data_IF_139969762735
#
_entry.id   IF_139969762735
#
_cell.length_a   1.000
_cell.length_b   1.000
_cell.length_c   1.000
_cell.angle_alpha   90.00
_cell.angle_beta   90.00
_cell.angle_gamma   90.00
#
_symmetry.space_group_name_H-M   'P 1'
#
loop_
_entity.id
_entity.type
_entity.pdbx_description
1 polymer ?
#
# COMPACT_ATOMS: atom_id res chain seq x y z
N UNK A 1 -36.88 -13.63 -22.89
CA UNK A 1 -34.94 -14.30 -23.27
C UNK A 1 -34.45 -14.11 -21.82
N UNK A 2 -33.79 -15.65 -21.93
CA UNK A 2 -33.51 -16.30 -20.52
C UNK A 2 -31.85 -15.39 -20.25
N UNK A 3 -31.64 -14.85 -19.28
CA UNK A 3 -30.61 -14.45 -18.50
C UNK A 3 -29.78 -15.73 -18.53
N UNK A 4 -28.77 -16.09 -18.87
CA UNK A 4 -27.88 -17.38 -18.42
C UNK A 4 -26.84 -16.30 -17.44
N UNK A 5 -26.92 -17.15 -16.06
CA UNK A 5 -25.81 -16.43 -14.85
C UNK A 5 -24.58 -16.85 -14.96
N UNK A 6 -23.61 -17.10 -16.07
CA UNK A 6 -22.29 -18.33 -15.36
C UNK A 6 -21.73 -17.82 -13.95
N UNK A 7 -22.05 -18.65 -13.23
CA UNK A 7 -21.39 -19.00 -12.43
C UNK A 7 -20.08 -20.03 -12.03
N UNK A 8 -18.81 -18.97 -12.67
CA UNK A 8 -17.53 -19.85 -12.82
C UNK A 8 -17.17 -20.20 -11.85
N UNK A 9 -17.37 -21.21 -11.08
CA UNK A 9 -17.33 -22.55 -9.81
C UNK A 9 -15.66 -22.68 -9.89
N UNK A 10 -15.03 -22.45 -8.72
CA UNK A 10 -13.67 -22.63 -8.90
C UNK A 10 -13.21 -24.21 -8.78
N UNK A 11 -12.99 -25.06 -9.05
CA UNK A 11 -13.06 -25.96 -8.84
C UNK A 11 -11.06 -26.35 -8.86
N UNK A 12 -11.64 -26.66 -6.99
CA UNK A 12 -10.32 -27.22 -6.80
C UNK A 12 -10.10 -28.69 -6.93
N UNK A 13 -9.14 -28.75 -8.24
CA UNK A 13 -8.06 -30.20 -8.27
C UNK A 13 -7.46 -30.70 -7.43
N UNK A 14 -8.11 -31.21 -6.45
CA UNK A 14 -7.27 -32.02 -5.42
C UNK A 14 -6.93 -33.28 -6.44
N UNK A 15 -5.78 -33.41 -6.55
CA UNK A 15 -5.08 -34.24 -7.26
C UNK A 15 -4.80 -35.01 -6.12
N UNK A 16 -5.70 -35.99 -6.02
CA UNK A 16 -5.37 -37.56 -5.17
C UNK A 16 -4.90 -38.51 -6.42
N UNK A 17 -4.08 -38.64 -6.24
CA UNK A 17 -2.56 -39.64 -6.71
C UNK A 17 -2.89 -40.99 -6.01
N UNK A 18 -3.57 -41.74 -6.27
CA UNK A 18 -3.82 -42.88 -5.75
C UNK A 18 -2.80 -43.93 -6.53
N UNK A 19 -1.87 -43.81 -6.04
CA UNK A 19 -0.61 -45.20 -7.05
C UNK A 19 -1.50 -46.15 -6.46
N UNK A 20 -1.74 -47.18 -7.30
CA UNK A 20 -2.08 -48.55 -7.57
C UNK A 20 -0.90 -48.81 -7.99
N UNK A 21 -0.01 -49.62 -6.66
CA UNK A 21 0.72 -50.69 -6.72
C UNK A 21 0.99 -51.87 -7.57
N UNK A 22 0.73 -51.64 -8.86
CA UNK A 22 0.84 -53.48 -9.39
C UNK A 22 2.45 -53.66 -9.27
N UNK A 23 2.37 -55.05 -8.67
CA UNK A 23 2.98 -56.14 -8.06
C UNK A 23 3.49 -57.08 -9.43
N UNK A 24 5.11 -56.18 -9.61
CA UNK A 24 5.65 -57.17 -10.57
C UNK A 24 6.72 -57.94 -9.62
N UNK A 25 6.37 -58.83 -9.24
CA UNK A 25 7.61 -59.42 -8.62
C UNK A 25 9.11 -59.83 -9.27
N UNK A 26 9.71 -58.92 -8.82
CA UNK A 26 11.21 -59.23 -9.31
C UNK A 26 12.37 -58.37 -8.68
N UNK A 27 12.84 -59.36 -7.69
CA UNK A 27 14.78 -58.64 -6.83
C UNK A 27 14.99 -57.86 -6.44
N UNK A 28 15.13 -58.19 -4.88
CA UNK A 28 15.07 -57.35 -3.55
C UNK A 28 15.88 -55.94 -3.96
N UNK A 29 15.42 -54.67 -4.15
CA UNK A 29 15.61 -54.26 -3.67
C UNK A 29 15.22 -53.01 -2.60
N UNK A 30 16.06 -53.70 -1.03
CA UNK A 30 15.01 -53.22 0.13
C UNK A 30 15.41 -51.57 0.26
N UNK A 31 14.69 -50.84 -0.43
CA UNK A 31 14.57 -49.51 -0.35
C UNK A 31 14.51 -49.39 1.56
N UNK A 32 15.05 -49.14 2.14
CA UNK A 32 14.70 -49.10 3.76
C UNK A 32 13.85 -48.11 3.92
N UNK A 33 12.23 -48.35 4.27
CA UNK A 33 11.40 -47.29 4.54
C UNK A 33 12.00 -46.12 5.17
N UNK A 34 12.29 -44.91 4.81
CA UNK A 34 12.80 -43.43 5.49
C UNK A 34 11.39 -43.19 6.17
N UNK A 35 11.43 -43.12 7.72
CA UNK A 35 10.91 -42.76 8.65
C UNK A 35 10.85 -41.03 8.39
N UNK A 36 10.01 -40.17 8.26
CA UNK A 36 9.97 -38.69 8.27
C UNK A 36 9.81 -38.05 9.33
N UNK A 37 10.59 -36.92 9.44
CA UNK A 37 9.86 -36.08 11.01
C UNK A 37 8.44 -35.76 10.83
N UNK A 38 7.46 -35.33 11.48
CA UNK A 38 6.73 -34.92 11.67
C UNK A 38 6.48 -33.11 10.69
N UNK A 39 5.42 -33.04 10.03
CA UNK A 39 5.41 -32.07 9.17
C UNK A 39 4.90 -30.98 10.18
N UNK A 40 5.66 -29.54 10.12
CA UNK A 40 5.67 -28.76 11.25
C UNK A 40 5.07 -26.83 10.14
N UNK A 41 4.27 -26.46 10.95
CA UNK A 41 3.77 -24.97 10.29
C UNK A 41 4.24 -23.88 10.97
N UNK A 42 5.00 -23.14 10.19
CA UNK A 42 5.61 -22.08 10.91
C UNK A 42 5.44 -20.47 9.68
N UNK A 43 4.83 -19.86 11.01
CA UNK A 43 4.20 -18.54 10.43
C UNK A 43 4.95 -17.41 10.83
N UNK A 44 5.19 -16.25 10.11
CA UNK A 44 6.31 -15.39 9.76
C UNK A 44 5.50 -14.38 9.78
N UNK A 45 6.09 -12.66 9.77
CA UNK A 45 6.26 -11.30 8.65
C UNK A 45 7.59 -11.60 7.78
N UNK A 46 7.47 -11.04 6.63
CA UNK A 46 8.67 -10.72 6.57
C UNK A 46 9.59 -10.01 6.68
N UNK A 47 10.66 -10.36 6.78
CA UNK A 47 11.91 -9.63 7.26
C UNK A 47 12.19 -10.47 8.69
N UNK A 48 11.35 -11.37 9.09
CA UNK A 48 11.63 -12.44 10.39
C UNK A 48 12.52 -13.36 9.98
N UNK A 49 13.00 -14.18 11.13
CA UNK A 49 14.00 -15.23 10.73
C UNK A 49 13.23 -16.20 11.64
N UNK A 50 13.11 -17.93 11.40
CA UNK A 50 12.34 -19.21 12.32
C UNK A 50 13.47 -19.70 12.15
N UNK A 51 13.63 -20.78 13.42
CA UNK A 51 14.25 -22.23 13.61
C UNK A 51 12.61 -22.89 13.37
N UNK A 52 13.25 -24.03 12.38
CA UNK A 52 13.02 -25.26 11.90
C UNK A 52 13.92 -26.47 12.55
N UNK A 53 13.29 -27.42 13.74
CA UNK A 53 14.03 -28.08 14.35
C UNK A 53 13.25 -29.64 13.93
N UNK A 54 13.78 -30.59 13.61
CA UNK A 54 14.00 -31.78 12.92
C UNK A 54 15.24 -32.95 13.67
N UNK A 55 14.60 -34.22 13.82
CA UNK A 55 15.65 -35.49 13.52
C UNK A 55 15.34 -36.33 12.06
N UNK A 56 16.54 -36.15 12.14
CA UNK A 56 16.56 -37.06 10.63
C UNK A 56 17.63 -37.95 10.67
N UNK A 57 16.98 -39.40 9.99
CA UNK A 57 17.20 -40.58 10.66
C UNK A 57 18.58 -41.37 9.30
N UNK A 58 18.28 -40.32 8.13
CA UNK A 58 20.13 -40.28 7.31
C UNK A 58 20.59 -39.09 6.66
N UNK A 59 21.17 -38.78 6.19
CA UNK A 59 21.52 -37.94 4.89
C UNK A 59 20.64 -37.25 4.59
N UNK A 60 20.37 -36.42 4.82
CA UNK A 60 19.52 -35.12 4.37
C UNK A 60 19.62 -33.86 3.11
N UNK A 61 18.52 -33.51 2.45
CA UNK A 61 18.87 -31.87 1.31
C UNK A 61 17.31 -31.82 2.37
N UNK A 62 17.22 -30.29 2.42
CA UNK A 62 16.37 -29.51 2.14
C UNK A 62 15.94 -28.36 1.17
N UNK A 63 14.99 -28.50 0.61
CA UNK A 63 14.68 -27.39 -0.46
C UNK A 63 13.37 -26.71 -0.37
N UNK A 64 13.71 -25.55 -0.76
CA UNK A 64 12.30 -24.39 -0.51
C UNK A 64 11.75 -23.98 -1.93
N UNK A 65 10.71 -24.57 -1.61
CA UNK A 65 9.51 -24.01 -2.58
C UNK A 65 9.72 -22.69 -3.83
N UNK A 66 10.11 -21.84 -2.69
CA UNK A 66 9.90 -20.55 -2.98
C UNK A 66 11.04 -19.71 -2.54
N UNK A 67 11.22 -18.39 -3.39
CA UNK A 67 12.27 -17.76 -3.55
C UNK A 67 12.41 -16.60 -2.20
N UNK A 68 11.17 -16.62 -1.57
CA UNK A 68 10.92 -15.26 -0.51
C UNK A 68 11.39 -16.34 0.98
N UNK A 69 11.01 -17.80 0.99
CA UNK A 69 11.78 -18.54 1.68
C UNK A 69 12.99 -19.40 1.65
N UNK A 70 14.25 -19.08 2.51
CA UNK A 70 15.29 -19.28 2.07
C UNK A 70 16.05 -19.99 3.46
N UNK A 71 16.85 -20.55 3.47
CA UNK A 71 17.93 -20.94 4.51
C UNK A 71 18.57 -20.15 4.58
N UNK A 72 19.39 -19.51 6.17
CA UNK A 72 20.51 -19.07 6.83
C UNK A 72 21.75 -19.80 6.80
N UNK A 73 22.70 -19.98 6.44
CA UNK A 73 23.93 -20.67 6.69
C UNK A 73 24.80 -19.75 7.49
N UNK A 74 25.66 -20.29 7.95
CA UNK A 74 26.99 -19.61 8.32
C UNK A 74 27.90 -19.35 7.03
N UNK A 75 28.11 -18.10 6.65
CA UNK A 75 29.14 -17.81 5.64
C UNK A 75 30.12 -18.28 6.37
N UNK A 76 31.00 -19.01 5.14
CA UNK A 76 32.76 -19.44 5.02
C UNK A 76 33.59 -18.45 5.89
N UNK A 77 34.66 -18.29 6.82
CA UNK A 77 35.20 -17.37 7.33
C UNK A 77 35.99 -16.51 6.88
N UNK A 78 35.88 -15.97 5.51
CA UNK A 78 36.89 -15.25 5.04
C UNK A 78 35.71 -14.34 4.48
N UNK A 79 34.88 -13.73 4.73
CA UNK A 79 33.47 -12.98 4.26
C UNK A 79 33.18 -11.57 6.08
N UNK A 80 33.49 -10.96 6.05
CA UNK A 80 32.87 -10.42 7.01
C UNK A 80 31.46 -10.47 7.31
N UNK A 81 31.00 -11.27 8.45
CA UNK A 81 29.51 -11.85 8.67
C UNK A 81 28.86 -11.09 8.90
N UNK A 82 28.19 -10.00 8.57
CA UNK A 82 27.03 -9.73 9.34
C UNK A 82 25.34 -10.14 8.90
N UNK A 83 25.53 -10.63 7.65
CA UNK A 83 24.34 -11.01 7.34
C UNK A 83 25.03 -12.43 6.49
N UNK A 84 24.72 -14.05 7.04
CA UNK A 84 24.41 -15.45 6.32
C UNK A 84 24.09 -15.27 4.84
N UNK A 85 24.42 -16.64 4.34
CA UNK A 85 24.14 -16.25 2.71
C UNK A 85 23.18 -17.00 2.66
N UNK A 86 21.83 -16.74 1.78
CA UNK A 86 21.19 -17.44 1.63
C UNK A 86 20.58 -18.37 0.61
N UNK A 87 20.38 -19.29 1.12
CA UNK A 87 20.50 -20.63 0.19
C UNK A 87 18.79 -21.46 0.30
N UNK A 88 18.62 -21.44 -0.77
CA UNK A 88 17.16 -22.29 -1.34
C UNK A 88 17.08 -23.91 -1.01
N UNK A 89 18.50 -24.81 -1.17
CA UNK A 89 18.88 -25.92 -0.57
C UNK A 89 19.53 -26.27 0.26
N UNK A 90 19.79 -26.86 1.10
CA UNK A 90 20.73 -27.20 2.40
C UNK A 90 20.88 -28.70 2.47
N UNK A 91 22.04 -29.27 2.89
CA UNK A 91 21.79 -30.65 3.53
C UNK A 91 22.75 -30.88 4.50
N UNK A 92 22.89 -31.92 5.12
CA UNK A 92 23.41 -31.77 6.46
C UNK A 92 23.38 -33.95 6.57
N UNK A 93 23.82 -34.07 7.80
CA UNK A 93 23.75 -35.29 8.08
C UNK A 93 22.65 -35.69 9.14
N UNK A 94 22.69 -36.90 9.29
CA UNK A 94 21.62 -37.57 10.36
C UNK A 94 21.83 -37.10 11.98
N UNK A 95 20.73 -36.97 12.60
CA UNK A 95 20.40 -36.57 13.92
C UNK A 95 20.04 -35.48 14.12
N UNK A 96 20.06 -34.86 15.13
CA UNK A 96 19.13 -33.62 15.06
C UNK A 96 19.61 -32.25 14.89
N UNK A 97 18.27 -31.79 13.63
CA UNK A 97 19.22 -30.32 13.32
C UNK A 97 18.61 -29.57 13.50
N UNK A 98 18.98 -28.29 13.68
CA UNK A 98 18.12 -27.07 13.87
C UNK A 98 18.77 -26.17 12.77
N UNK A 99 18.13 -25.50 11.83
CA UNK A 99 17.77 -24.82 10.40
C UNK A 99 17.21 -23.91 10.66
N UNK A 100 17.88 -22.32 10.28
CA UNK A 100 17.38 -20.68 10.51
C UNK A 100 16.79 -20.64 9.34
N UNK A 101 15.68 -20.29 9.21
CA UNK A 101 14.34 -20.07 8.20
C UNK A 101 14.62 -18.31 7.78
N UNK A 102 14.75 -18.06 7.08
CA UNK A 102 14.53 -16.45 6.61
C UNK A 102 13.54 -16.16 5.72
N UNK A 103 12.59 -15.52 6.09
CA UNK A 103 11.46 -14.96 5.26
C UNK A 103 11.65 -13.20 4.35
N UNK A 104 11.83 -13.31 3.35
CA UNK A 104 12.11 -11.82 2.71
C UNK A 104 10.67 -11.01 2.23
N UNK A 105 10.71 -10.42 2.04
CA UNK A 105 9.48 -9.36 1.84
C UNK A 105 9.29 -9.04 -0.20
N UNK A 106 10.45 -10.19 -0.93
CA UNK A 106 10.45 -10.09 -2.16
C UNK A 106 9.21 -10.82 -2.41
N UNK A 107 8.57 -9.93 -3.70
CA UNK A 107 7.13 -10.45 -4.21
C UNK A 107 6.02 -10.59 -3.24
N UNK A 108 5.94 -9.97 -2.31
CA UNK A 108 5.03 -10.06 -1.03
C UNK A 108 3.69 -9.88 -1.61
N UNK A 109 2.44 -10.36 -1.82
CA UNK A 109 0.73 -10.38 -2.10
C UNK A 109 0.39 -9.07 -0.70
N UNK A 110 0.42 -7.89 -0.83
CA UNK A 110 -0.41 -6.69 -0.24
C UNK A 110 -1.94 -7.54 0.88
N UNK A 111 -2.54 -8.47 -0.10
CA UNK A 111 -3.97 -8.79 0.44
C UNK A 111 -3.98 -10.21 0.99
N UNK A 112 -3.16 -11.18 0.71
CA UNK A 112 -3.35 -12.70 1.05
C UNK A 112 -1.69 -13.31 1.51
N UNK A 113 -1.71 -13.65 2.38
CA UNK A 113 -1.01 -14.69 2.58
C UNK A 113 0.01 -15.51 1.93
N UNK A 114 1.32 -16.06 1.79
CA UNK A 114 1.63 -16.62 0.90
C UNK A 114 2.50 -17.97 1.69
N UNK A 115 2.49 -19.30 0.88
CA UNK A 115 2.74 -20.09 1.15
C UNK A 115 3.76 -21.06 0.83
N UNK A 116 4.49 -21.34 1.34
CA UNK A 116 6.14 -21.78 1.00
C UNK A 116 5.98 -23.50 1.19
N UNK A 117 6.31 -24.62 0.34
CA UNK A 117 6.66 -25.94 1.53
C UNK A 117 8.07 -26.00 1.53
N UNK A 118 8.77 -26.64 2.35
CA UNK A 118 10.15 -27.36 2.79
C UNK A 118 10.06 -28.57 2.62
N UNK A 119 10.66 -29.15 1.42
CA UNK A 119 10.88 -30.73 1.48
C UNK A 119 12.30 -30.95 1.84
N UNK A 120 11.93 -32.43 2.38
CA UNK A 120 13.17 -33.06 3.20
C UNK A 120 13.42 -34.19 2.16
N UNK A 121 14.57 -34.80 1.52
CA UNK A 121 14.75 -35.60 1.04
C UNK A 121 15.86 -36.52 1.67
N UNK A 122 15.42 -37.85 2.04
CA UNK A 122 16.45 -38.89 2.65
C UNK A 122 16.39 -40.10 1.75
N UNK A 123 17.62 -40.47 1.50
CA UNK A 123 17.80 -41.92 0.59
C UNK A 123 16.82 -41.81 -0.25
N UNK A 124 16.52 -40.74 -1.42
CA UNK A 124 15.57 -40.70 -2.46
C UNK A 124 14.56 -40.84 -2.38
N UNK A 125 13.83 -40.40 -1.37
CA UNK A 125 12.38 -40.42 -0.91
C UNK A 125 12.23 -39.23 -0.13
N UNK A 126 11.09 -38.62 -0.73
CA UNK A 126 11.05 -37.34 -0.63
C UNK A 126 9.84 -36.87 0.21
N UNK A 127 9.63 -35.74 1.35
CA UNK A 127 8.08 -35.37 2.18
C UNK A 127 8.20 -33.78 2.40
N UNK A 128 7.01 -33.31 2.69
CA UNK A 128 7.45 -32.12 2.89
C UNK A 128 6.89 -32.14 4.58
N UNK A 129 8.56 -31.27 5.25
CA UNK A 129 8.47 -31.36 6.50
C UNK A 129 7.90 -29.89 6.85
N UNK A 130 7.92 -28.72 6.59
CA UNK A 130 7.25 -27.81 6.94
C UNK A 130 6.39 -27.04 5.60
N UNK A 131 5.45 -26.21 6.37
CA UNK A 131 4.78 -25.45 5.62
C UNK A 131 5.25 -23.69 6.33
N UNK A 132 5.90 -23.07 5.33
CA UNK A 132 5.67 -21.88 6.20
C UNK A 132 4.54 -20.57 5.27
N UNK A 133 4.47 -20.00 5.97
CA UNK A 133 3.76 -19.12 5.87
C UNK A 133 3.87 -17.65 6.15
N UNK A 134 3.79 -16.90 4.88
CA UNK A 134 4.25 -15.23 4.88
C UNK A 134 2.80 -14.60 5.33
N UNK A 135 2.37 -13.80 6.40
CA UNK A 135 1.90 -12.82 6.58
C UNK A 135 1.51 -11.89 5.21
N UNK A 136 0.30 -11.32 4.63
CA UNK A 136 0.34 -10.39 3.78
C UNK A 136 0.82 -9.11 3.87
N UNK A 137 1.23 -8.13 3.00
CA UNK A 137 2.24 -6.64 3.83
C UNK A 137 1.35 -6.28 4.35
N UNK A 138 -0.28 -6.01 4.46
CA UNK A 138 -1.31 -4.84 4.11
C UNK A 138 -0.37 -3.68 2.69
N UNK A 139 -1.60 -3.04 2.52
CA UNK A 139 -1.06 -1.92 1.84
C UNK A 139 -1.32 -0.26 3.28
N UNK A 140 0.16 0.82 2.65
CA UNK A 140 -0.08 1.82 3.69
C UNK A 140 0.12 2.84 2.79
N UNK A 141 -0.56 3.58 2.85
CA UNK A 141 -0.33 4.76 2.66
C UNK A 141 -0.31 6.30 3.35
N UNK A 142 0.53 7.19 3.61
CA UNK A 142 0.72 7.92 4.03
C UNK A 142 0.90 9.52 3.49
N UNK A 143 0.07 10.45 3.90
CA UNK A 143 0.08 12.23 3.26
C UNK A 143 0.67 12.73 4.35
N UNK A 144 0.79 13.70 3.88
CA UNK A 144 1.71 14.55 4.76
C UNK A 144 1.79 15.77 4.27
N UNK A 145 1.47 16.91 5.30
CA UNK A 145 0.74 18.63 4.17
C UNK A 145 2.71 19.29 4.86
N UNK A 146 2.95 20.01 4.30
CA UNK A 146 3.62 21.10 4.82
C UNK A 146 3.58 22.37 5.29
N UNK A 147 3.91 22.41 6.56
CA UNK A 147 3.56 22.99 7.82
C UNK A 147 4.10 24.45 7.42
N UNK A 148 4.45 25.80 8.50
CA UNK A 148 5.16 26.86 7.93
C UNK A 148 6.08 27.06 8.39
N UNK A 149 6.78 26.20 8.85
CA UNK A 149 8.68 26.11 9.45
C UNK A 149 9.36 24.66 8.73
N UNK A 150 8.27 24.43 7.58
CA UNK A 150 9.36 22.94 6.88
C UNK A 150 8.73 21.64 7.02
N UNK A 151 8.15 21.57 8.67
CA UNK A 151 7.89 20.67 8.74
C UNK A 151 6.78 19.94 7.94
N UNK A 152 6.71 18.17 8.20
CA UNK A 152 5.67 17.56 7.76
C UNK A 152 4.79 16.94 8.68
N UNK A 153 3.03 17.10 8.49
CA UNK A 153 2.33 16.96 9.28
C UNK A 153 1.66 16.21 8.97
N UNK A 154 1.52 15.01 9.60
CA UNK A 154 0.77 13.66 8.99
C UNK A 154 -0.96 14.07 8.90
N UNK A 155 -1.46 13.85 7.33
CA UNK A 155 -3.12 14.24 7.25
C UNK A 155 -3.33 12.60 7.45
N UNK A 156 -4.78 12.68 8.17
CA UNK A 156 -5.99 11.78 8.46
C UNK A 156 -6.45 11.92 7.00
N UNK A 157 -7.17 10.77 6.62
CA UNK A 157 -8.18 10.54 5.34
C UNK A 157 -9.51 11.23 6.15
N UNK A 158 -9.85 11.18 7.40
CA UNK A 158 -11.04 11.75 8.00
C UNK A 158 -10.91 13.08 7.97
N UNK A 159 -9.76 14.13 8.39
CA UNK A 159 -9.24 15.46 7.74
C UNK A 159 -9.51 15.92 7.03
N UNK A 160 -8.94 15.33 5.70
CA UNK A 160 -8.93 15.65 4.26
C UNK A 160 -7.60 16.50 3.90
N UNK A 161 -7.84 17.00 2.66
CA UNK A 161 -6.93 17.72 2.38
C UNK A 161 -7.80 18.93 1.39
N UNK A 162 -7.03 20.27 2.08
CA UNK A 162 -7.00 22.14 1.65
C UNK A 162 -6.94 21.85 0.61
N UNK A 163 -7.21 22.53 -0.43
CA UNK A 163 -6.94 23.00 -1.70
C UNK A 163 -6.61 24.56 -1.55
N UNK A 164 -5.60 25.28 -2.12
CA UNK A 164 -4.73 26.95 -2.05
C UNK A 164 -5.73 27.80 -2.79
N UNK A 165 -5.58 28.57 -2.88
CA UNK A 165 -6.39 29.78 -3.66
C UNK A 165 -5.67 30.13 -5.11
N UNK A 166 -4.93 30.83 -3.95
CA UNK A 166 -3.63 31.42 -5.09
C UNK A 166 -2.24 30.55 -5.00
N UNK A 167 -1.87 30.16 -4.15
CA UNK A 167 -0.43 29.41 -4.62
C UNK A 167 -0.92 28.04 -3.79
N UNK A 168 -0.55 27.10 -4.10
CA UNK A 168 0.08 25.72 -3.84
C UNK A 168 0.05 25.41 -2.64
N UNK A 169 -0.84 24.47 -2.06
CA UNK A 169 -0.60 24.11 -1.01
C UNK A 169 0.55 22.62 -0.89
N UNK A 170 1.18 22.40 -0.43
CA UNK A 170 2.42 21.45 -0.59
C UNK A 170 1.96 20.46 0.04
N UNK A 171 1.94 19.19 -0.13
CA UNK A 171 1.60 18.00 0.23
C UNK A 171 2.94 17.06 0.06
N UNK A 172 3.17 15.93 0.45
CA UNK A 172 3.95 14.91 0.59
C UNK A 172 3.38 13.05 0.74
N UNK A 173 3.54 12.37 -0.27
CA UNK A 173 2.38 11.01 -0.12
C UNK A 173 3.97 10.29 -0.63
N UNK A 174 3.90 8.94 0.72
CA UNK A 174 4.63 7.52 0.80
C UNK A 174 3.58 6.53 1.12
N UNK A 175 3.81 5.40 0.15
CA UNK A 175 3.06 4.78 0.13
C UNK A 175 4.31 2.98 0.09
N UNK A 176 4.16 1.72 0.87
CA UNK A 176 4.85 0.56 0.36
C UNK A 176 4.30 -0.07 -0.93
N UNK A 177 3.44 0.72 -1.75
CA UNK A 177 3.40 0.42 -3.10
C UNK A 177 3.15 1.31 -4.09
N UNK A 178 2.82 1.21 -5.52
CA UNK A 178 3.36 2.01 -6.71
C UNK A 178 1.46 2.64 -6.24
N UNK A 179 1.44 3.79 -6.46
CA UNK A 179 0.31 4.14 -6.57
C UNK A 179 0.26 5.95 -7.65
N UNK A 180 -1.00 5.98 -8.19
CA UNK A 180 -1.53 7.01 -8.70
C UNK A 180 -2.79 7.61 -8.45
N UNK A 181 -3.20 8.91 -8.21
CA UNK A 181 -4.02 9.49 -8.40
C UNK A 181 -5.33 9.74 -9.79
N UNK A 182 -5.84 9.20 -9.91
CA UNK A 182 -6.71 8.54 -11.32
C UNK A 182 -8.08 9.52 -11.18
N UNK A 183 -8.69 9.95 -10.08
CA UNK A 183 -9.69 11.18 -10.49
C UNK A 183 -9.11 12.16 -9.09
N UNK A 184 -9.85 13.36 -9.75
CA UNK A 184 -10.10 14.37 -9.39
C UNK A 184 -11.29 15.62 -9.35
N UNK A 185 -11.56 16.31 -9.01
CA UNK A 185 -12.68 17.76 -9.19
C UNK A 185 -12.14 18.15 -9.84
N UNK A 186 -12.89 19.19 -11.06
CA UNK A 186 -12.20 19.51 -12.12
C UNK A 186 -11.59 21.01 -11.54
N UNK A 187 -12.37 21.24 -10.33
CA UNK A 187 -11.85 22.68 -9.92
C UNK A 187 -10.50 22.24 -9.20
N UNK A 188 -9.59 21.53 -9.15
CA UNK A 188 -8.51 21.36 -8.88
C UNK A 188 -7.67 20.97 -9.70
N UNK A 189 -6.62 22.14 -9.33
CA UNK A 189 -5.26 22.17 -9.99
C UNK A 189 -4.22 20.79 -9.05
N UNK A 190 -3.25 20.61 -9.48
CA UNK A 190 -2.31 20.00 -9.08
C UNK A 190 -0.62 20.41 -9.95
N UNK A 191 0.17 20.64 -9.11
CA UNK A 191 1.46 21.23 -9.96
C UNK A 191 1.99 19.59 -10.44
N UNK A 192 2.54 20.33 -11.40
CA UNK A 192 2.97 18.47 -12.41
C UNK A 192 1.90 18.06 -13.44
N UNK A 193 0.43 18.00 -13.15
CA UNK A 193 -0.49 17.91 -13.64
C UNK A 193 -1.07 16.35 -12.99
N UNK A 194 -0.33 15.46 -12.22
CA UNK A 194 -0.50 14.10 -11.96
C UNK A 194 0.39 14.12 -10.70
N UNK A 195 -0.26 12.98 -9.93
CA UNK A 195 0.41 12.42 -8.67
C UNK A 195 0.45 11.08 -8.76
N UNK A 196 1.75 10.75 -8.73
CA UNK A 196 2.26 8.98 -9.23
C UNK A 196 3.68 8.70 -8.34
N UNK A 197 3.32 8.34 -7.66
CA UNK A 197 4.45 7.48 -6.73
C UNK A 197 5.00 5.93 -7.22
N UNK A 198 6.13 6.01 -6.45
CA UNK A 198 6.96 4.24 -6.80
C UNK A 198 6.71 4.25 -5.05
N UNK A 199 6.90 2.75 -4.71
CA UNK A 199 6.39 1.82 -3.14
C UNK A 199 8.11 2.56 -2.59
N UNK A 200 7.80 2.47 -1.34
CA UNK A 200 8.46 3.60 -0.06
C UNK A 200 9.54 4.40 -0.94
N UNK A 201 8.95 5.49 -1.82
CA UNK A 201 9.15 6.70 -2.00
C UNK A 201 8.60 7.43 -2.08
N UNK A 202 8.95 8.93 -0.77
CA UNK A 202 8.23 10.43 -0.93
C UNK A 202 7.66 11.03 -2.00
N UNK A 203 6.61 11.25 -2.65
CA UNK A 203 5.93 12.67 -3.69
C UNK A 203 5.85 13.23 -3.38
N UNK A 204 6.37 14.86 -3.63
CA UNK A 204 5.87 16.10 -3.40
C UNK A 204 4.76 16.54 -3.77
N UNK A 205 3.90 16.84 -4.24
CA UNK A 205 2.77 17.55 -5.03
C UNK A 205 2.46 18.93 -4.10
N UNK A 206 1.68 19.78 -5.14
CA UNK A 206 0.77 21.31 -5.01
C UNK A 206 -0.37 21.12 -5.15
N UNK A 207 -1.52 21.24 -4.22
CA UNK A 207 -2.72 21.58 -4.83
C UNK A 207 -3.38 23.22 -4.36
N UNK A 208 -3.87 23.14 -5.33
CA UNK A 208 -4.89 24.61 -5.32
C UNK A 208 -6.29 24.53 -6.22
N UNK A 209 -6.71 25.14 -6.39
CA UNK A 209 -8.19 25.73 -6.96
C UNK A 209 -7.80 26.55 -8.50
N UNK A 210 -8.44 25.94 -9.36
CA UNK A 210 -8.03 26.40 -10.88
C UNK A 210 -8.51 27.94 -10.57
N UNK A 211 -7.41 28.82 -11.03
CA UNK A 211 -7.62 30.53 -11.08
C UNK A 211 -8.71 31.15 -11.94
N UNK A 212 -9.30 30.05 -12.89
CA UNK A 212 -10.44 30.74 -14.06
C UNK A 212 -11.72 30.21 -13.61
N UNK A 213 -12.41 30.06 -12.20
CA UNK A 213 -13.36 28.96 -12.17
C UNK A 213 -14.72 30.17 -11.83
N UNK A 214 -15.13 30.63 -12.53
CA UNK A 214 -16.75 32.00 -12.75
C UNK A 214 -17.15 31.64 -11.76
N UNK A 215 -17.59 30.01 -10.93
CA UNK A 215 -18.85 29.97 -10.42
C UNK A 215 -18.68 29.69 -9.10
N UNK A 216 -18.65 31.67 -8.38
CA UNK A 216 -18.55 32.17 -7.46
C UNK A 216 -19.88 31.67 -6.27
N UNK A 217 -20.76 31.01 -6.80
CA UNK A 217 -22.12 30.44 -6.44
C UNK A 217 -21.64 29.50 -5.64
N UNK A 218 -20.11 28.61 -4.86
CA UNK A 218 -20.50 27.62 -4.52
C UNK A 218 -18.77 28.21 -3.77
N UNK A 219 -19.09 28.82 -2.52
CA UNK A 219 -18.05 29.11 -1.67
C UNK A 219 -17.63 28.15 -1.00
N UNK A 220 -17.86 26.67 -0.72
CA UNK A 220 -17.61 25.77 -0.56
C UNK A 220 -18.07 24.63 -1.54
N UNK A 221 -16.28 24.01 -1.74
CA UNK A 221 -16.59 22.68 -2.42
C UNK A 221 -15.79 21.52 -1.99
N UNK A 222 -16.51 20.56 -2.38
CA UNK A 222 -15.98 19.41 -1.91
C UNK A 222 -15.81 18.41 -2.47
N UNK A 223 -15.16 17.64 -2.59
CA UNK A 223 -14.36 16.66 -3.30
C UNK A 223 -13.77 15.76 -3.36
N UNK A 224 -13.10 14.64 -4.41
CA UNK A 224 -12.18 13.73 -3.64
C UNK A 224 -11.04 13.24 -4.46
N UNK A 225 -9.95 12.85 -3.97
CA UNK A 225 -8.87 12.41 -4.48
C UNK A 225 -8.42 10.97 -4.60
N UNK A 226 -8.67 10.28 -5.37
CA UNK A 226 -8.62 8.65 -5.67
C UNK A 226 -7.35 8.52 -5.19
N UNK A 227 -6.63 7.16 -4.54
CA UNK A 227 -5.68 6.91 -5.01
C UNK A 227 -5.52 5.24 -5.26
N UNK A 228 -5.23 5.34 -6.16
CA UNK A 228 -5.19 3.68 -7.01
C UNK A 228 -4.05 2.98 -7.17
N UNK A 229 -3.31 1.55 -7.07
CA UNK A 229 -2.47 0.88 -6.96
C UNK A 229 -2.16 0.24 -8.22
N UNK A 230 -1.12 -0.06 -8.58
CA UNK A 230 -0.39 -0.64 -9.97
C UNK A 230 -1.54 -1.54 -10.65
N UNK A 231 -2.26 -2.26 -10.23
CA UNK A 231 -3.69 -2.92 -10.54
C UNK A 231 -5.18 -2.23 -10.93
N UNK A 232 -4.64 -0.98 -10.41
CA UNK A 232 -5.98 -0.11 -10.99
C UNK A 232 -7.18 -0.16 -9.92
N UNK A 233 -7.12 -0.74 -9.11
CA UNK A 233 -7.78 -0.97 -7.72
C UNK A 233 -7.80 0.56 -7.01
N UNK A 234 -9.03 1.15 -6.45
CA UNK A 234 -9.17 2.34 -5.41
C UNK A 234 -8.61 1.63 -4.18
N UNK A 235 -7.34 1.99 -3.59
CA UNK A 235 -7.10 1.71 -1.95
C UNK A 235 -7.12 2.91 -1.04
N UNK A 236 -7.29 4.35 -1.32
CA UNK A 236 -7.36 5.10 -0.50
C UNK A 236 -8.17 5.87 -1.50
N UNK A 237 -9.09 6.95 -0.37
CA UNK A 237 -9.78 8.34 -1.19
C UNK A 237 -9.60 9.58 0.35
N UNK A 238 -9.20 10.55 -0.46
CA UNK A 238 -8.77 12.02 0.78
C UNK A 238 -10.30 12.65 0.20
N UNK A 239 -10.87 13.20 1.12
CA UNK A 239 -11.91 14.51 0.45
C UNK A 239 -11.22 15.39 0.62
N UNK A 240 -11.06 16.44 -0.63
CA UNK A 240 -10.74 17.56 -0.42
C UNK A 240 -11.79 18.89 -0.61
N UNK A 241 -11.08 19.85 0.34
CA UNK A 241 -12.48 21.02 0.79
C UNK A 241 -11.36 22.29 0.85
N UNK A 242 -12.74 23.44 -0.18
CA UNK A 242 -12.35 24.22 -0.64
C UNK A 242 -13.14 24.91 -0.04
N UNK A 243 -12.79 26.28 0.94
CA UNK A 243 -13.58 27.15 1.77
C UNK A 243 -13.80 28.63 1.24
N UNK A 244 -13.59 28.29 0.07
CA UNK A 244 -13.76 29.75 -1.14
C UNK A 244 -11.77 30.45 -0.98
N UNK A 245 -12.40 31.81 -1.39
CA UNK A 245 -11.55 32.90 -1.49
C UNK A 245 -11.55 33.72 0.20
N UNK A 246 -10.19 33.68 0.56
CA UNK A 246 -10.74 34.32 1.97
C UNK A 246 -10.59 35.88 1.81
N UNK A 247 -11.94 36.35 2.77
CA UNK A 247 -12.61 37.58 2.73
C UNK A 247 -11.64 38.74 2.26
N UNK A 248 -10.23 38.82 3.17
CA UNK A 248 -9.24 39.57 2.81
C UNK A 248 -8.52 39.35 1.55
N UNK A 249 -8.53 38.56 0.86
CA UNK A 249 -7.71 38.84 -0.49
C UNK A 249 -9.15 38.53 -1.39
N UNK A 250 -10.23 39.36 -1.19
CA UNK A 250 -11.10 39.92 -2.17
C UNK A 250 -11.01 41.44 -2.47
N UNK A 251 -10.13 41.40 -3.72
CA UNK A 251 -9.90 43.06 -4.61
C UNK A 251 -11.37 43.46 -5.45
N UNK A 252 -12.17 44.48 -4.70
CA UNK A 252 -12.58 45.07 -5.60
C UNK A 252 -11.85 46.00 -6.31
N UNK A 253 -11.67 45.95 -7.62
CA UNK A 253 -10.89 46.82 -8.30
C UNK A 253 -11.75 48.30 -9.37
N UNK A 254 -11.90 49.29 -9.24
CA UNK A 254 -12.64 50.20 -9.63
C UNK A 254 -12.06 51.83 -9.53
N UNK A 255 -12.99 52.85 -10.61
CA UNK A 255 -12.23 53.99 -10.41
C UNK A 255 -12.44 54.61 -8.82
N UNK A 256 -13.21 54.15 -7.84
CA UNK A 256 -13.18 54.43 -6.39
C UNK A 256 -12.81 52.91 -5.84
N UNK A 257 -11.85 52.97 -5.49
CA UNK A 257 -11.62 51.72 -5.02
C UNK A 257 -11.54 52.46 -3.28
N UNK A 258 -12.79 51.80 -2.82
CA UNK A 258 -13.31 52.00 -1.10
C UNK A 258 -12.21 50.69 -0.58
N UNK A 259 -11.73 50.96 0.55
CA UNK A 259 -10.94 49.78 1.87
C UNK A 259 -12.48 49.59 2.01
N UNK A 260 -12.69 48.16 1.68
CA UNK A 260 -13.77 46.70 2.38
C UNK A 260 -13.45 46.25 3.23
N UNK A 261 -14.35 46.35 4.25
CA UNK A 261 -14.37 45.33 5.61
C UNK A 261 -15.11 43.99 4.91
N UNK A 262 -14.92 42.70 5.01
CA UNK A 262 -15.54 41.85 4.32
C UNK A 262 -15.78 40.64 5.43
N UNK A 263 -16.89 40.91 6.45
CA UNK A 263 -16.52 39.91 7.50
C UNK A 263 -17.94 38.47 6.85
N UNK A 264 -17.37 37.52 7.56
CA UNK A 264 -18.27 35.82 7.32
C UNK A 264 -19.11 36.04 8.70
N UNK A 265 -20.47 36.27 8.25
CA UNK A 265 -21.24 35.58 9.90
C UNK A 265 -22.77 34.32 8.95
N UNK A 266 -22.23 33.29 9.57
CA UNK A 266 -22.97 32.20 8.95
C UNK A 266 -22.28 31.90 7.66
N UNK A 267 -23.31 31.81 6.67
CA UNK A 267 -23.63 31.60 5.28
C UNK A 267 -23.56 32.82 4.78
N UNK A 268 -23.41 33.92 5.41
CA UNK A 268 -24.05 35.40 4.26
C UNK A 268 -22.46 36.30 4.63
N UNK A 269 -22.10 37.37 3.71
CA UNK A 269 -20.93 37.69 3.81
C UNK A 269 -21.58 39.55 4.33
N UNK A 270 -21.53 40.07 5.02
CA UNK A 270 -22.07 41.27 5.74
C UNK A 270 -20.49 42.16 5.18
N UNK A 271 -20.99 43.32 4.28
CA UNK A 271 -19.75 44.44 3.98
C UNK A 271 -20.01 45.61 4.92
N UNK A 272 -19.45 45.47 5.65
CA UNK A 272 -19.55 46.81 6.56
C UNK A 272 -18.41 48.14 5.64
N UNK A 273 -19.18 49.19 4.69
CA UNK A 273 -18.17 50.44 4.52
C UNK A 273 -16.58 50.73 5.29
N UNK A 274 -16.34 50.86 4.78
CA UNK A 274 -15.40 52.29 5.12
C UNK A 274 -15.01 52.96 4.44
N UNK A 275 -14.52 54.19 4.95
CA UNK A 275 -14.47 55.74 3.89
C UNK A 275 -14.28 55.65 2.85
N UNK A 276 -15.50 56.13 2.28
CA UNK A 276 -16.11 56.72 1.14
C UNK A 276 -17.18 57.80 1.32
N UNK A 277 -17.13 58.48 0.20
CA UNK A 277 -17.84 59.71 -0.11
C UNK A 277 -19.15 59.29 0.68
N UNK A 278 -19.25 60.30 1.07
CA UNK A 278 -21.28 60.31 1.73
C UNK A 278 -21.88 59.61 0.53
N UNK A 279 -22.91 59.18 0.52
CA UNK A 279 -23.76 58.86 -0.16
C UNK A 279 -23.80 57.70 -0.35
N UNK A 280 -22.72 56.83 -0.89
CA UNK A 280 -22.38 55.31 -1.68
C UNK A 280 -22.99 54.18 -0.57
N UNK A 281 -23.62 53.58 -0.51
CA UNK A 281 -23.92 51.95 -0.58
C UNK A 281 -23.77 51.09 -1.53
N UNK A 282 -22.68 50.49 -1.59
CA UNK A 282 -23.20 49.39 -2.47
C UNK A 282 -23.13 48.21 -1.69
N UNK A 283 -24.38 47.66 -1.98
CA UNK A 283 -25.01 46.39 -1.60
C UNK A 283 -24.78 45.00 -2.43
N UNK A 284 -23.48 44.09 -1.89
CA UNK A 284 -23.05 43.27 -2.53
C UNK A 284 -24.29 41.95 -1.95
N UNK A 285 -25.45 41.41 -2.51
CA UNK A 285 -26.25 40.01 -2.43
C UNK A 285 -25.58 39.36 -2.71
N UNK A 286 -24.83 38.53 -1.98
CA UNK A 286 -24.49 37.34 -2.05
C UNK A 286 -25.40 36.26 -2.01
N UNK A 287 -26.26 35.76 -2.99
CA UNK A 287 -27.65 34.99 -3.00
C UNK A 287 -26.64 33.37 -2.06
N UNK A 288 -27.37 33.53 -0.88
CA UNK A 288 -27.47 31.97 0.04
C UNK A 288 -27.11 31.09 -0.85
N UNK A 289 -25.77 30.52 -0.32
CA UNK A 289 -25.09 29.45 -0.84
C UNK A 289 -25.21 28.54 -0.43
N UNK A 290 -26.06 27.26 -0.37
CA UNK A 290 -26.25 25.98 0.17
C UNK A 290 -26.26 25.05 -1.08
#
# INVERSE_FOLDING_TARGET
MKKNKFTLGWFFISLLMAFAVTACDDEDDNVATVTFPEKQTIGGAASETKSLTFDAVADWTLTSSSTWCYFITEGTPAAKATEGVKEYSISGKAGKQTVTIGISDEGQDYDNTTVASITISMNGQEAVLAEVTRNAAGRTFKLYKKGAGDEWVEVSAEEGIEAGYNDFITYKAVANFRFAATNRPEWLSIEGGSIVGSANQEVEFGIKVVENRPDFSKYVQVGNINFQDEEGKQVYTYTVNYKGMDPKDMKLSGPNAFNWVVSLKGDTFTQTSSTGAEGTSVTIILLNIR
#
